data_IF_289619405306
#
_entry.id   IF_289619405306
#
_cell.length_a   1.000
_cell.length_b   1.000
_cell.length_c   1.000
_cell.angle_alpha   90.00
_cell.angle_beta   90.00
_cell.angle_gamma   90.00
#
_symmetry.space_group_name_H-M   'P 1'
#
loop_
_entity.id
_entity.type
_entity.pdbx_description
1 polymer ?
#
# COMPACT_ATOMS: atom_id res chain seq x y z
N UNK A 1 -21.99 -2.21 9.34
CA UNK A 1 -21.40 -1.22 8.27
C UNK A 1 -20.49 -2.45 7.53
N UNK A 2 -20.19 -2.59 6.19
CA UNK A 2 -19.55 -3.83 5.47
C UNK A 2 -18.14 -3.52 5.94
N UNK A 3 -17.42 -4.43 5.94
CA UNK A 3 -15.91 -3.92 6.28
C UNK A 3 -15.36 -4.57 4.81
N UNK A 4 -15.16 -3.61 4.04
CA UNK A 4 -14.64 -3.40 2.50
C UNK A 4 -13.25 -3.64 3.06
N UNK A 5 -12.69 -4.93 2.48
CA UNK A 5 -11.22 -4.97 1.87
C UNK A 5 -10.78 -4.80 0.49
N UNK A 6 -9.83 -4.57 -0.11
CA UNK A 6 -8.80 -4.03 -1.23
C UNK A 6 -7.95 -5.24 -1.05
N UNK A 7 -7.80 -5.48 -2.50
CA UNK A 7 -6.59 -6.42 -3.02
C UNK A 7 -5.67 -5.23 -3.24
N UNK A 8 -4.44 -5.38 -4.08
CA UNK A 8 -3.23 -5.19 -4.11
C UNK A 8 -3.59 -4.13 -4.88
N UNK A 9 -4.20 -4.21 -6.32
CA UNK A 9 -4.72 -4.18 -7.39
C UNK A 9 -6.02 -2.50 -7.17
N UNK A 10 -6.37 -2.30 -6.26
CA UNK A 10 -7.45 -1.55 -5.98
C UNK A 10 -7.11 -0.90 -4.95
N UNK A 11 -6.34 -1.52 -3.81
CA UNK A 11 -5.39 -0.16 -3.56
C UNK A 11 -4.47 0.69 -4.11
N UNK A 12 -3.85 -0.01 -4.89
CA UNK A 12 -3.15 1.07 -5.41
C UNK A 12 -3.85 2.10 -6.60
N UNK A 13 -4.92 1.33 -6.97
CA UNK A 13 -5.92 2.69 -7.73
C UNK A 13 -6.68 3.74 -6.90
N UNK A 14 -6.82 3.27 -5.92
CA UNK A 14 -7.36 3.93 -4.56
C UNK A 14 -6.17 5.29 -3.99
N UNK A 15 -5.00 4.88 -4.42
CA UNK A 15 -4.08 5.17 -3.57
C UNK A 15 -3.35 6.18 -4.79
N UNK A 16 -3.54 6.16 -6.01
CA UNK A 16 -3.22 6.46 -6.98
C UNK A 16 -1.89 6.17 -7.08
N UNK A 17 -1.20 5.19 -6.70
CA UNK A 17 0.27 4.64 -6.70
C UNK A 17 0.01 3.36 -7.58
N UNK A 18 1.57 3.09 -8.56
CA UNK A 18 1.93 2.01 -9.38
C UNK A 18 1.53 0.49 -8.23
N UNK A 19 0.66 0.15 -9.08
CA UNK A 19 0.96 -1.79 -8.58
C UNK A 19 1.91 -2.19 -8.17
N UNK A 20 2.82 -1.96 -8.95
CA UNK A 20 4.22 -2.39 -8.81
C UNK A 20 4.78 -2.00 -7.28
N UNK A 21 4.41 -0.59 -7.23
CA UNK A 21 4.87 0.13 -5.43
C UNK A 21 4.16 -0.72 -5.12
N UNK A 22 2.63 -1.13 -4.74
CA UNK A 22 2.28 -2.02 -3.73
C UNK A 22 2.60 -3.65 -3.51
N UNK A 23 3.36 -3.59 -4.88
CA UNK A 23 4.00 -4.92 -4.71
C UNK A 23 5.07 -4.92 -3.94
N UNK A 24 6.14 -4.32 -4.04
CA UNK A 24 7.19 -3.93 -3.44
C UNK A 24 7.23 -3.52 -2.09
N UNK A 25 6.37 -2.83 -1.22
CA UNK A 25 5.90 -2.53 -0.35
C UNK A 25 5.42 -3.98 0.80
N UNK A 26 4.68 -4.85 -0.04
CA UNK A 26 4.11 -5.97 0.20
C UNK A 26 5.43 -6.61 1.05
N UNK A 27 6.07 -6.67 -0.48
CA UNK A 27 7.16 -7.71 -0.80
C UNK A 27 8.43 -7.56 0.05
N UNK A 28 8.84 -6.27 1.05
CA UNK A 28 9.45 -5.28 1.94
C UNK A 28 8.97 -5.59 3.25
N UNK A 29 7.52 -6.18 3.14
CA UNK A 29 7.06 -6.10 4.78
C UNK A 29 6.93 -4.52 5.23
N UNK A 30 7.09 -3.33 4.48
CA UNK A 30 6.81 -1.76 5.00
C UNK A 30 5.51 -1.47 5.43
N UNK A 31 4.39 -2.73 5.07
CA UNK A 31 2.60 -2.62 5.26
C UNK A 31 2.40 -3.21 5.98
N UNK A 32 1.93 -3.50 7.25
CA UNK A 32 0.97 -4.82 8.18
C UNK A 32 0.21 -5.05 7.04
N UNK A 33 0.55 -6.20 6.15
CA UNK A 33 -1.21 -6.79 5.79
C UNK A 33 -1.48 -7.26 6.46
N UNK A 34 -2.66 -7.21 6.77
CA UNK A 34 -3.49 -8.52 7.59
C UNK A 34 -3.69 -9.83 7.20
N UNK A 35 -3.73 -11.21 7.73
CA UNK A 35 -3.75 -12.52 7.09
C UNK A 35 -4.43 -12.87 7.39
N UNK A 36 -5.66 -13.36 6.56
CA UNK A 36 -6.81 -13.77 6.63
C UNK A 36 -6.08 -15.16 7.89
N UNK A 37 -6.82 -15.88 8.50
CA UNK A 37 -6.71 -16.83 9.54
C UNK A 37 -6.58 -18.47 8.22
N UNK A 38 -7.43 -17.96 7.56
CA UNK A 38 -7.85 -19.62 6.93
C UNK A 38 -7.22 -19.71 5.60
N UNK A 39 -7.32 -18.61 4.95
CA UNK A 39 -6.92 -18.46 3.68
C UNK A 39 -5.56 -17.68 3.21
N UNK A 40 -4.78 -17.27 4.31
CA UNK A 40 -3.69 -16.62 3.90
C UNK A 40 -3.60 -15.29 2.68
N UNK A 41 -4.79 -15.14 2.25
CA UNK A 41 -4.69 -13.93 1.11
C UNK A 41 -4.48 -12.57 2.05
N UNK A 42 -3.76 -11.71 1.42
CA UNK A 42 -3.24 -10.47 2.16
C UNK A 42 -4.64 -9.61 1.62
N UNK A 43 -5.44 -9.19 2.42
CA UNK A 43 -6.23 -7.78 2.49
C UNK A 43 -6.14 -6.81 2.88
N UNK A 44 -6.43 -5.74 2.85
CA UNK A 44 -6.32 -3.97 2.94
C UNK A 44 -7.59 -3.45 3.21
N UNK A 45 -7.74 -3.50 4.96
CA UNK A 45 -9.03 -2.59 5.18
C UNK A 45 -8.93 -1.16 5.01
N UNK A 46 -9.86 -0.42 4.88
CA UNK A 46 -9.62 1.21 4.79
C UNK A 46 -9.08 1.68 5.55
N UNK A 47 -8.90 1.38 6.78
CA UNK A 47 -7.47 1.62 7.39
C UNK A 47 -6.18 1.35 7.42
N UNK A 48 -6.36 0.09 6.60
CA UNK A 48 -4.49 -0.09 6.04
C UNK A 48 -4.64 1.22 5.20
N UNK A 49 -5.35 1.56 4.24
CA UNK A 49 -5.20 2.12 2.91
C UNK A 49 -4.82 3.90 3.84
N UNK A 50 -5.50 4.13 4.56
CA UNK A 50 -5.55 5.56 5.25
C UNK A 50 -4.40 5.68 5.88
N UNK A 51 -3.83 4.49 6.73
CA UNK A 51 -2.51 4.42 7.47
C UNK A 51 -1.11 4.55 6.55
N UNK A 52 -1.55 4.17 4.77
CA UNK A 52 -0.26 3.74 3.73
C UNK A 52 -0.66 5.19 3.20
N UNK A 53 -1.92 6.17 3.00
CA UNK A 53 -1.74 7.30 2.46
C UNK A 53 -1.25 8.09 3.66
N UNK A 54 -1.51 8.17 4.74
CA UNK A 54 -0.34 9.19 5.54
C UNK A 54 0.88 8.88 5.59
N UNK A 55 1.10 7.55 5.40
CA UNK A 55 3.07 7.05 5.21
C UNK A 55 3.10 7.89 3.93
N UNK A 56 2.75 7.81 2.95
CA UNK A 56 2.75 8.24 1.45
C UNK A 56 3.49 9.59 1.03
N UNK A 57 2.41 10.51 1.93
CA UNK A 57 2.36 12.09 2.40
C UNK A 57 3.53 12.17 3.11
N UNK A 58 3.87 11.56 4.30
CA UNK A 58 5.32 11.57 4.76
C UNK A 58 6.29 11.15 4.18
N UNK A 59 6.08 10.19 2.93
CA UNK A 59 7.58 9.76 2.05
C UNK A 59 7.93 10.78 0.94
N UNK A 60 6.54 11.43 0.11
CA UNK A 60 7.22 12.03 -1.03
C UNK A 60 8.08 12.90 -0.74
N UNK A 61 8.35 13.85 0.40
CA UNK A 61 9.13 14.50 1.31
C UNK A 61 10.74 14.05 1.12
N UNK A 62 10.87 13.09 0.95
CA UNK A 62 12.72 12.37 1.30
C UNK A 62 12.82 11.75 -0.33
N UNK A 63 12.07 11.70 -1.13
CA UNK A 63 12.23 10.75 -2.59
C UNK A 63 12.33 11.60 -4.01
N UNK A 64 11.41 13.03 -3.60
CA UNK A 64 11.93 14.07 -5.20
C UNK A 64 13.37 14.43 -4.99
N UNK A 65 14.72 13.88 -4.44
CA UNK A 65 15.57 14.04 -4.51
C UNK A 65 16.66 12.98 -5.43
N UNK A 66 15.92 12.04 -6.00
CA UNK A 66 16.63 10.67 -6.88
C UNK A 66 16.26 10.48 -8.36
N UNK A 67 15.76 11.44 -8.69
CA UNK A 67 15.39 11.75 -10.37
C UNK A 67 16.52 12.39 -11.03
N UNK A 68 17.48 12.23 -10.90
CA UNK A 68 18.61 12.80 -11.57
C UNK A 68 19.81 11.78 -12.08
N UNK A 69 19.52 10.86 -12.89
CA UNK A 69 20.41 10.05 -14.04
C UNK A 69 19.98 9.40 -14.87
N UNK A 70 19.66 10.28 -15.76
CA UNK A 70 20.08 9.69 -17.28
C UNK A 70 20.45 10.59 -18.11
#
# INVERSE_FOLDING_TARGET
MEAKYYRISEAAKILGVNPNTMRVWDRTGKFKSRRHPMNNWRMYSQEDLDKIITALENHEKESAETKGNS
#
